data_IF_473643616103
#
_entry.id   IF_473643616103
#
_cell.length_a   1.000
_cell.length_b   1.000
_cell.length_c   1.000
_cell.angle_alpha   90.00
_cell.angle_beta   90.00
_cell.angle_gamma   90.00
#
_symmetry.space_group_name_H-M   'P 1'
#
loop_
_entity.id
_entity.type
_entity.pdbx_description
1 polymer ?
#
# COMPACT_ATOMS: atom_id res chain seq x y z
N UNK A 1 16.88 3.07 27.61
CA UNK A 1 15.97 4.48 27.16
C UNK A 1 15.15 3.73 25.77
N UNK A 2 13.78 3.69 26.37
CA UNK A 2 13.02 3.12 25.14
C UNK A 2 12.67 3.64 24.15
N UNK A 3 13.84 2.68 22.80
CA UNK A 3 13.23 2.69 21.52
C UNK A 3 12.10 2.19 21.46
N UNK A 4 11.15 3.27 21.29
CA UNK A 4 9.35 2.83 21.59
C UNK A 4 9.69 2.46 19.95
N UNK A 5 8.88 1.52 19.87
CA UNK A 5 9.06 0.66 18.50
C UNK A 5 7.82 0.78 17.70
N UNK A 6 8.60 2.32 17.32
CA UNK A 6 8.24 3.16 16.20
C UNK A 6 7.80 2.56 15.22
N UNK A 7 8.07 1.22 14.77
CA UNK A 7 7.74 0.36 13.37
C UNK A 7 6.49 -0.63 13.74
N UNK A 8 6.33 -0.68 15.23
CA UNK A 8 5.11 -1.30 15.70
C UNK A 8 3.76 -0.05 15.94
N UNK A 9 4.49 0.75 16.15
CA UNK A 9 3.30 2.29 16.15
C UNK A 9 2.61 2.56 14.99
N UNK A 10 3.26 2.48 13.84
CA UNK A 10 2.99 2.60 12.34
C UNK A 10 2.36 1.94 11.61
N UNK A 11 2.45 0.45 12.28
CA UNK A 11 2.22 -0.52 11.66
C UNK A 11 0.52 -0.67 12.31
N UNK A 12 0.42 -0.67 14.18
CA UNK A 12 -1.18 -0.67 14.08
C UNK A 12 -1.93 1.20 13.89
N UNK A 13 -1.20 1.73 13.51
CA UNK A 13 -2.08 3.33 12.94
C UNK A 13 -2.12 3.11 11.18
N UNK A 14 -1.80 1.92 10.65
CA UNK A 14 -1.48 1.84 9.35
C UNK A 14 -2.87 0.68 9.43
N UNK A 15 -2.98 -0.36 10.17
CA UNK A 15 -4.09 -0.99 10.29
C UNK A 15 -5.14 -0.70 10.25
N UNK A 16 -5.31 0.29 11.31
CA UNK A 16 -6.58 1.09 11.79
C UNK A 16 -7.03 1.81 10.75
N UNK A 17 -6.21 2.49 10.05
CA UNK A 17 -6.65 3.17 8.71
C UNK A 17 -6.96 1.95 7.59
N UNK A 18 -6.70 0.97 7.37
CA UNK A 18 -6.94 0.00 6.54
C UNK A 18 -8.28 -0.71 6.97
N UNK A 19 -8.80 -1.13 8.04
CA UNK A 19 -9.73 -1.38 8.62
C UNK A 19 -11.13 -0.52 8.67
N UNK A 20 -10.66 0.91 8.50
CA UNK A 20 -11.95 1.85 8.45
C UNK A 20 -12.02 2.14 6.70
N UNK A 21 -11.32 1.45 5.73
CA UNK A 21 -11.03 1.82 4.92
C UNK A 21 -11.77 0.20 3.83
N UNK A 22 -11.32 -0.90 4.62
CA UNK A 22 -11.29 -2.11 3.78
C UNK A 22 -12.56 -3.04 3.84
N UNK A 23 -13.72 -2.29 4.30
CA UNK A 23 -15.05 -2.60 4.35
C UNK A 23 -15.24 -4.18 4.35
N UNK A 24 -14.00 -5.19 5.10
CA UNK A 24 -14.77 -6.44 5.03
C UNK A 24 -14.01 -7.22 4.14
N UNK A 25 -13.25 -6.79 2.68
CA UNK A 25 -12.10 -7.13 1.76
C UNK A 25 -10.68 -7.84 2.58
N UNK A 26 -10.58 -8.75 2.09
CA UNK A 26 -9.24 -9.39 2.77
C UNK A 26 -8.06 -8.70 2.00
N UNK A 27 -7.20 -7.95 3.00
CA UNK A 27 -6.10 -7.04 2.53
C UNK A 27 -4.73 -7.84 3.43
N UNK A 28 -3.52 -7.86 2.68
CA UNK A 28 -2.31 -7.93 3.69
C UNK A 28 -1.31 -6.48 3.75
N UNK A 29 -0.61 -6.23 4.90
CA UNK A 29 -0.15 -5.39 5.17
C UNK A 29 1.22 -5.47 5.71
N UNK A 30 2.38 -4.87 4.76
CA UNK A 30 3.55 -4.96 5.69
C UNK A 30 4.54 -3.60 5.54
N UNK A 31 5.15 -3.66 6.44
CA UNK A 31 6.08 -2.25 6.44
C UNK A 31 7.68 -2.53 6.64
N UNK A 32 8.40 -1.79 5.95
CA UNK A 32 10.01 -2.27 6.28
C UNK A 32 10.58 -0.49 6.16
N UNK A 33 11.65 -0.29 6.85
CA UNK A 33 12.53 0.61 6.50
C UNK A 33 13.61 0.25 5.55
N UNK A 34 13.47 1.78 4.60
CA UNK A 34 14.16 1.50 3.82
C UNK A 34 14.81 2.31 3.63
N UNK A 35 16.52 2.81 2.30
CA UNK A 35 16.70 3.79 2.14
C UNK A 35 16.51 4.33 0.63
N UNK A 36 15.25 5.29 0.33
CA UNK A 36 15.37 5.53 -0.68
C UNK A 36 16.17 6.94 -1.31
N UNK A 37 16.12 7.28 -2.19
CA UNK A 37 16.76 8.65 -2.64
C UNK A 37 16.03 9.34 -2.68
N UNK A 38 16.26 10.54 -2.10
CA UNK A 38 16.09 11.81 -1.91
C UNK A 38 15.76 12.46 -3.73
N UNK A 39 14.72 13.86 -3.40
CA UNK A 39 14.22 14.22 -4.48
C UNK A 39 15.77 14.86 -5.19
N UNK A 40 16.59 15.51 -4.64
CA UNK A 40 17.28 16.65 -4.00
C UNK A 40 19.10 15.80 -4.28
N UNK A 41 19.27 14.71 -4.37
CA UNK A 41 20.11 13.92 -4.79
C UNK A 41 20.97 13.02 -3.77
N UNK A 42 20.57 13.00 -1.93
CA UNK A 42 20.63 12.23 -0.97
C UNK A 42 19.81 11.10 -0.98
N UNK A 43 21.02 10.30 -0.05
CA UNK A 43 20.04 8.97 0.34
C UNK A 43 19.25 9.31 1.87
N UNK A 44 17.94 8.81 2.17
CA UNK A 44 17.21 9.42 3.19
C UNK A 44 16.56 8.12 3.36
N UNK A 45 16.35 8.02 5.16
CA UNK A 45 15.45 6.63 5.25
C UNK A 45 14.10 6.83 5.49
N UNK A 46 13.38 5.89 4.65
CA UNK A 46 12.01 5.90 4.39
C UNK A 46 11.00 4.66 4.54
N UNK A 47 9.80 4.92 5.37
CA UNK A 47 9.44 3.72 5.54
C UNK A 47 8.51 3.39 4.41
N UNK A 48 8.57 1.99 3.72
CA UNK A 48 8.19 1.54 2.60
C UNK A 48 6.99 0.63 3.36
N UNK A 49 5.64 1.07 2.61
CA UNK A 49 4.29 0.32 3.01
C UNK A 49 3.94 -0.25 1.87
N UNK A 50 3.92 -2.04 2.39
CA UNK A 50 3.18 -2.67 0.98
C UNK A 50 1.72 -3.26 1.64
N UNK A 51 1.10 -2.95 0.69
CA UNK A 51 -0.92 -2.98 1.24
C UNK A 51 -0.52 -4.45 0.03
N UNK A 52 -1.36 -5.04 0.22
CA UNK A 52 -1.82 -5.73 -0.96
C UNK A 52 -3.33 -6.39 -0.62
N UNK A 53 -3.90 -6.83 -2.05
CA UNK A 53 -5.49 -6.93 -1.74
C UNK A 53 -5.68 -8.42 -2.71
N UNK A 54 -6.57 -9.28 -2.75
CA UNK A 54 -6.94 -10.22 -3.69
C UNK A 54 -6.89 -9.40 -5.16
N UNK A 55 -6.76 -10.26 -6.05
CA UNK A 55 -6.98 -10.06 -7.28
C UNK A 55 -7.96 -10.65 -8.13
N UNK A 56 -9.25 -10.08 -8.68
CA UNK A 56 -10.47 -10.04 -9.54
C UNK A 56 -10.15 -11.27 -9.83
N UNK A 57 -9.01 -11.58 -11.04
CA UNK A 57 -8.78 -12.41 -11.90
C UNK A 57 -8.28 -14.05 -11.36
N UNK A 58 -9.52 -14.92 -11.61
CA UNK A 58 -9.10 -16.15 -11.11
C UNK A 58 -7.59 -16.78 -11.55
N UNK A 59 -6.96 -17.33 -10.26
CA UNK A 59 -5.58 -18.00 -10.63
C UNK A 59 -4.10 -16.99 -11.01
N UNK A 60 -4.83 -15.38 -10.38
CA UNK A 60 -3.48 -14.83 -10.94
C UNK A 60 -2.92 -13.77 -9.11
N UNK A 61 -1.58 -13.76 -8.87
CA UNK A 61 -1.44 -13.39 -7.62
C UNK A 61 -1.76 -12.10 -7.47
N UNK A 62 -2.06 -11.98 -6.32
CA UNK A 62 -2.40 -10.75 -5.61
C UNK A 62 -2.02 -9.39 -5.70
N UNK A 63 -3.00 -8.30 -5.75
CA UNK A 63 -2.00 -6.94 -6.07
C UNK A 63 -1.56 -6.37 -4.81
N UNK A 64 -0.49 -5.80 -5.97
CA UNK A 64 0.56 -5.24 -4.95
C UNK A 64 0.69 -3.08 -4.82
N UNK A 65 0.30 -2.63 -3.85
CA UNK A 65 0.82 -1.11 -4.16
C UNK A 65 1.88 -0.66 -2.89
N UNK A 66 2.69 -0.33 -3.30
CA UNK A 66 4.03 0.37 -2.85
C UNK A 66 4.09 1.32 -2.43
N UNK A 67 3.98 2.04 -1.21
CA UNK A 67 4.02 3.80 -0.88
C UNK A 67 5.14 3.95 0.07
N UNK A 68 6.12 4.88 -0.40
CA UNK A 68 6.79 5.30 0.71
C UNK A 68 6.29 6.67 1.19
N UNK A 69 6.42 6.68 2.81
CA UNK A 69 6.55 8.21 3.98
C UNK A 69 8.17 8.31 4.00
N UNK A 70 7.99 9.82 3.51
CA UNK A 70 9.49 10.17 3.24
C UNK A 70 9.39 11.03 4.76
N UNK A 71 9.02 10.20 5.72
CA UNK A 71 9.81 10.62 7.44
C UNK A 71 10.28 9.66 8.11
N UNK A 72 10.97 9.85 9.24
CA UNK A 72 11.66 8.79 9.32
C UNK A 72 11.17 8.60 11.46
N UNK A 73 9.65 9.56 11.60
CA UNK A 73 8.75 9.52 12.45
C UNK A 73 7.53 10.13 11.57
N UNK A 74 6.62 9.18 10.79
CA UNK A 74 5.21 9.81 10.31
C UNK A 74 4.40 9.94 11.07
N UNK A 75 3.52 11.24 11.13
CA UNK A 75 2.47 11.40 12.01
C UNK A 75 1.37 10.49 11.23
N UNK A 76 0.21 10.04 12.49
CA UNK A 76 -0.72 9.36 12.40
C UNK A 76 -1.47 10.01 11.20
N UNK A 77 -1.35 11.62 10.49
CA UNK A 77 -2.22 11.78 10.01
C UNK A 77 -1.15 11.77 7.80
N UNK A 78 -0.19 11.34 8.26
CA UNK A 78 0.91 10.84 7.33
C UNK A 78 0.50 9.48 7.02
N UNK A 79 0.18 8.54 7.82
CA UNK A 79 0.13 6.99 7.88
C UNK A 79 -1.31 7.18 7.19
N UNK A 80 -2.50 7.52 7.51
CA UNK A 80 -3.42 7.49 6.88
C UNK A 80 -3.83 7.94 5.53
N UNK A 81 -2.57 9.00 5.05
CA UNK A 81 -2.65 9.95 3.59
C UNK A 81 -2.47 8.80 3.06
N UNK A 82 -1.40 8.25 3.19
CA UNK A 82 -0.52 6.90 2.59
C UNK A 82 -1.34 6.00 2.87
N UNK A 83 -1.89 5.40 3.30
CA UNK A 83 -2.89 4.69 3.30
C UNK A 83 -4.02 4.17 2.51
N UNK A 84 -4.32 5.38 2.35
CA UNK A 84 -5.76 6.03 1.35
C UNK A 84 -5.29 6.08 0.00
N UNK A 85 -3.95 6.51 -0.19
CA UNK A 85 -3.38 6.29 -1.51
C UNK A 85 -3.48 5.06 -1.91
N UNK A 86 -2.76 4.33 -1.35
CA UNK A 86 -2.11 2.89 -1.48
C UNK A 86 -3.28 2.35 -1.67
N UNK A 87 -4.73 2.31 -1.13
CA UNK A 87 -5.72 1.59 -1.21
C UNK A 87 -6.84 2.04 -2.45
N UNK A 88 -6.20 3.51 -2.36
CA UNK A 88 -6.89 4.62 -4.33
C UNK A 88 -6.23 3.37 -5.71
N UNK A 89 -4.76 3.44 -5.48
CA UNK A 89 -3.94 2.85 -6.78
C UNK A 89 -4.08 1.68 -6.90
N UNK A 90 -4.50 0.34 -5.32
CA UNK A 90 -4.85 -0.40 -5.54
C UNK A 90 -6.58 -0.96 -6.34
N UNK A 91 -7.37 -0.39 -6.29
CA UNK A 91 -9.00 0.20 -6.84
C UNK A 91 -8.43 0.28 -8.23
N UNK A 92 -7.66 1.60 -8.23
CA UNK A 92 -7.71 1.69 -9.79
C UNK A 92 -6.95 0.41 -10.53
N UNK A 93 -5.43 -0.13 -10.05
CA UNK A 93 -4.93 -1.79 -10.48
C UNK A 93 -6.35 -2.13 -11.07
N UNK A 94 -7.02 -2.81 -10.25
CA UNK A 94 -8.12 -4.04 -9.98
C UNK A 94 -9.08 -3.22 -10.84
N UNK A 95 -9.73 -2.06 -11.38
CA UNK A 95 -10.74 -1.65 -12.26
C UNK A 95 -10.15 -2.04 -14.12
N UNK A 96 -8.83 -1.44 -13.82
CA UNK A 96 -7.72 -1.38 -14.87
C UNK A 96 -7.84 -3.32 -15.51
N UNK A 97 -7.40 -3.78 -14.51
CA UNK A 97 -7.02 -5.69 -14.49
C UNK A 97 -8.37 -6.13 -15.48
N UNK A 98 -9.80 -5.66 -14.62
CA UNK A 98 -11.10 -5.68 -14.66
C UNK A 98 -11.47 -5.30 -16.79
N UNK A 99 -10.74 -4.02 -16.79
CA UNK A 99 -11.59 -3.67 -18.15
C UNK A 99 -10.86 -4.52 -19.04
N UNK A 100 -9.39 -4.36 -18.93
CA UNK A 100 -8.38 -5.04 -20.17
C UNK A 100 -8.79 -6.28 -20.03
N UNK A 101 -9.19 -7.25 -18.86
CA UNK A 101 -9.71 -8.52 -19.08
C UNK A 101 -10.79 -8.82 -19.60
N UNK A 102 -12.18 -7.87 -19.66
CA UNK A 102 -12.98 -7.69 -20.60
C UNK A 102 -12.51 -7.81 -22.01
N UNK A 103 -11.63 -6.79 -22.50
CA UNK A 103 -11.09 -6.26 -23.69
C UNK A 103 -11.19 -7.64 -24.25
N UNK A 104 -9.74 -8.57 -23.41
CA UNK A 104 -9.42 -9.57 -24.19
C UNK A 104 -10.27 -10.80 -24.22
N UNK A 105 -11.30 -10.96 -23.35
CA UNK A 105 -12.50 -11.56 -23.49
C UNK A 105 -13.21 -11.35 -24.96
N UNK A 106 -13.44 -10.41 -25.25
CA UNK A 106 -14.40 -9.81 -26.19
C UNK A 106 -13.62 -9.79 -27.46
N UNK A 107 -12.47 -9.86 -27.98
CA UNK A 107 -11.62 -10.11 -28.54
C UNK A 107 -11.35 -11.38 -29.57
N UNK A 108 -11.25 -12.29 -28.36
CA UNK A 108 -11.05 -13.80 -28.81
C UNK A 108 -12.15 -14.61 -29.08
N UNK A 109 -13.23 -13.56 -29.43
CA UNK A 109 -15.04 -14.13 -29.93
C UNK A 109 -15.29 -14.20 -31.63
#
# INVERSE_FOLDING_TARGET
MAAIDNGAKLRAAALAAIDKQCFGEDFGFDSALVVAQSPTGGAMVVYQLVLTTRNPLLGQGPLVNVTQLASPDPTAEQVEQAVTQAMKGLRELSSKILTDGNTAAANTR
#
